data_IF_440830641145
#
_entry.id   IF_440830641145
#
_cell.length_a   1.000
_cell.length_b   1.000
_cell.length_c   1.000
_cell.angle_alpha   90.00
_cell.angle_beta   90.00
_cell.angle_gamma   90.00
#
_symmetry.space_group_name_H-M   'P 1'
#
loop_
_entity.id
_entity.type
_entity.pdbx_description
1 polymer ?
#
# COMPACT_ATOMS: atom_id res chain seq x y z
N UNK A 1 2.72 0.79 16.54
CA UNK A 1 2.65 -0.43 16.89
C UNK A 1 3.20 -1.52 15.98
N UNK A 2 3.56 -1.46 14.94
CA UNK A 2 5.04 -2.30 14.38
C UNK A 2 6.13 -2.52 15.21
N UNK A 3 6.70 -1.24 15.78
CA UNK A 3 8.16 -1.17 16.28
C UNK A 3 7.72 -2.09 17.87
N UNK A 4 6.95 -2.24 18.69
CA UNK A 4 6.43 -3.07 19.87
C UNK A 4 5.85 -4.18 19.64
N UNK A 5 5.27 -4.34 18.57
CA UNK A 5 4.12 -6.07 18.32
C UNK A 5 4.63 -6.47 16.55
N UNK A 6 5.80 -6.63 16.04
CA UNK A 6 6.16 -6.85 14.85
C UNK A 6 5.42 -7.96 14.10
N UNK A 7 5.03 -9.02 14.84
CA UNK A 7 4.62 -10.19 14.52
C UNK A 7 2.77 -9.74 14.32
N UNK A 8 2.32 -8.99 14.98
CA UNK A 8 0.76 -8.67 15.18
C UNK A 8 0.87 -7.91 14.11
N UNK A 9 1.66 -6.81 13.75
CA UNK A 9 1.59 -5.93 12.75
C UNK A 9 1.48 -6.39 11.86
N UNK A 10 2.57 -7.71 11.33
CA UNK A 10 2.88 -8.28 10.08
C UNK A 10 1.56 -9.26 9.88
N UNK A 11 1.22 -9.72 10.80
CA UNK A 11 -0.73 -10.71 10.31
C UNK A 11 -1.59 -9.40 9.97
N UNK A 12 -1.55 -8.36 10.66
CA UNK A 12 -3.01 -7.02 9.85
C UNK A 12 -2.77 -6.97 8.92
N UNK A 13 -1.44 -6.54 8.48
CA UNK A 13 -1.29 -5.75 6.86
C UNK A 13 -1.28 -7.12 5.90
N UNK A 14 -1.07 -8.60 6.25
CA UNK A 14 -1.13 -9.45 5.35
C UNK A 14 -2.78 -9.54 5.24
N UNK A 15 -3.61 -9.47 5.93
CA UNK A 15 -5.02 -9.99 5.66
C UNK A 15 -5.45 -8.71 5.30
N UNK A 16 -4.84 -7.34 5.50
CA UNK A 16 -5.44 -6.35 4.43
C UNK A 16 -4.62 -6.57 3.05
N UNK A 17 -3.89 -6.92 2.56
CA UNK A 17 -3.27 -7.18 1.49
C UNK A 17 -3.97 -8.52 0.69
N UNK A 18 -4.54 -9.63 1.93
CA UNK A 18 -5.77 -10.20 1.32
C UNK A 18 -6.74 -9.45 0.27
N UNK A 19 -7.22 -9.17 1.02
CA UNK A 19 -8.58 -8.25 0.81
C UNK A 19 -8.64 -7.60 0.06
N UNK A 20 -7.61 -6.74 -0.37
CA UNK A 20 -7.23 -5.97 -1.40
C UNK A 20 -7.10 -6.90 -2.87
N UNK A 21 -6.32 -7.70 -2.60
CA UNK A 21 -6.64 -8.91 -3.49
C UNK A 21 -7.91 -9.34 -4.30
N UNK A 22 -8.22 -9.99 -2.60
CA UNK A 22 -9.95 -10.26 -2.97
C UNK A 22 -10.27 -9.25 -3.91
N UNK A 23 -10.46 -7.89 -4.01
CA UNK A 23 -11.50 -6.84 -4.60
C UNK A 23 -10.81 -7.00 -5.78
N UNK A 24 -9.92 -7.59 -6.43
CA UNK A 24 -9.34 -7.45 -7.58
C UNK A 24 -8.99 -5.56 -7.89
N UNK A 25 -9.10 -4.97 -7.35
CA UNK A 25 -8.49 -4.13 -7.41
C UNK A 25 -6.90 -3.50 -8.05
N UNK A 26 -6.90 -2.69 -8.83
CA UNK A 26 -5.10 -3.08 -9.03
C UNK A 26 -4.54 -1.32 -8.84
N UNK A 27 -5.78 -0.71 -7.93
CA UNK A 27 -4.68 0.69 -7.23
C UNK A 27 -5.38 0.67 -5.83
N UNK A 28 -5.03 1.13 -4.73
CA UNK A 28 -4.88 1.41 -3.75
C UNK A 28 -5.25 2.71 -3.02
N UNK A 29 -6.18 3.55 -3.00
CA UNK A 29 -6.08 4.96 -2.45
C UNK A 29 -6.09 4.99 -0.26
N UNK A 30 -5.49 6.16 -0.29
CA UNK A 30 -5.62 5.97 1.43
C UNK A 30 -5.32 7.47 1.55
N UNK A 31 -5.59 7.94 3.17
CA UNK A 31 -5.45 9.24 3.66
C UNK A 31 -4.36 9.44 4.00
N UNK A 32 -3.66 8.16 4.98
CA UNK A 32 -2.72 7.92 6.03
C UNK A 32 -1.80 7.57 5.07
N UNK A 33 -0.54 8.40 5.27
CA UNK A 33 0.83 7.62 4.48
C UNK A 33 1.52 6.74 5.28
N UNK A 34 1.04 6.44 6.85
CA UNK A 34 1.90 5.92 7.40
C UNK A 34 1.44 3.98 7.08
N UNK A 35 0.01 4.42 6.92
CA UNK A 35 -0.95 3.16 6.82
C UNK A 35 -0.49 2.52 5.18
N UNK A 36 -0.30 3.28 4.21
CA UNK A 36 -0.25 3.37 2.75
C UNK A 36 1.33 2.61 2.53
N UNK A 37 2.54 3.53 3.28
CA UNK A 37 3.46 2.54 3.23
C UNK A 37 3.73 1.38 3.86
N UNK A 38 3.27 0.86 5.04
CA UNK A 38 3.10 -0.27 5.53
C UNK A 38 2.36 -1.48 4.76
N UNK A 39 1.39 -0.83 3.65
CA UNK A 39 1.00 -1.71 3.11
C UNK A 39 1.53 -1.58 1.45
N UNK A 40 1.66 -0.88 1.18
CA UNK A 40 2.67 -0.69 -0.18
C UNK A 40 3.98 -1.49 -0.01
N UNK A 41 4.54 -1.69 1.06
CA UNK A 41 5.76 -2.53 1.70
C UNK A 41 5.50 -3.89 1.69
N UNK A 42 4.93 -3.90 2.19
CA UNK A 42 3.86 -5.69 2.24
C UNK A 42 3.57 -5.65 0.46
N UNK A 43 2.58 -5.35 -0.03
CA UNK A 43 2.18 -5.75 -1.01
C UNK A 43 3.58 -5.69 -2.04
N UNK A 44 4.74 -4.90 -2.09
CA UNK A 44 6.15 -5.15 -2.70
C UNK A 44 6.87 -6.67 -2.19
N UNK A 45 6.76 -6.59 -0.50
CA UNK A 45 7.58 -8.14 -0.48
C UNK A 45 6.47 -8.95 -1.09
N UNK A 46 5.77 -9.63 -1.31
CA UNK A 46 4.72 -10.19 -1.76
C UNK A 46 4.50 -10.17 -3.35
N UNK A 47 5.51 -9.63 -3.86
CA UNK A 47 5.25 -8.94 -5.57
C UNK A 47 3.89 -9.12 -5.74
N UNK A 48 2.95 -8.48 -5.36
CA UNK A 48 1.66 -7.64 -6.24
C UNK A 48 1.89 -6.58 -6.94
N UNK A 49 0.90 -6.79 -7.84
CA UNK A 49 1.22 -5.32 -8.82
C UNK A 49 -0.18 -4.44 -8.80
N UNK A 50 -0.09 -4.05 -7.19
CA UNK A 50 -0.96 -3.33 -6.86
C UNK A 50 -0.43 -1.63 -6.32
N UNK A 51 -0.87 -0.68 -7.45
CA UNK A 51 -0.11 0.48 -7.27
C UNK A 51 -1.07 1.38 -5.77
N UNK A 52 0.14 1.84 -5.31
CA UNK A 52 -0.40 2.68 -3.84
C UNK A 52 -0.20 4.06 -4.06
N UNK A 53 -1.65 4.81 -4.17
CA UNK A 53 -1.37 6.20 -3.93
C UNK A 53 -2.09 7.13 -2.24
N UNK A 54 -1.82 7.73 -2.24
CA UNK A 54 -2.36 9.13 -1.89
C UNK A 54 -3.54 9.69 -2.26
N UNK A 55 -4.55 9.94 -1.63
CA UNK A 55 -5.92 10.34 -2.55
C UNK A 55 -5.70 11.61 -3.23
N UNK A 56 -4.78 12.70 -2.15
CA UNK A 56 -4.55 14.20 -2.32
C UNK A 56 -3.44 13.97 -3.82
N UNK A 57 -2.77 13.12 -4.32
CA UNK A 57 -2.11 12.95 -5.34
C UNK A 57 -2.62 12.48 -6.48
N UNK A 58 -3.83 11.40 -6.83
CA UNK A 58 -5.04 11.43 -7.53
C UNK A 58 -5.07 12.33 -7.86
N UNK A 59 -6.11 13.13 -7.25
CA UNK A 59 -7.02 14.43 -7.17
C UNK A 59 -5.60 15.76 -7.93
N UNK A 60 -4.50 15.79 -7.63
CA UNK A 60 -3.67 16.30 -8.05
C UNK A 60 -3.64 16.03 -9.52
N UNK A 61 -3.55 14.98 -10.00
CA UNK A 61 -3.33 14.66 -11.24
C UNK A 61 -2.13 14.01 -11.33
N UNK A 62 -1.52 13.83 -10.21
CA UNK A 62 -0.15 12.82 -10.30
C UNK A 62 -0.18 11.20 -10.19
N UNK A 63 -1.31 10.58 -10.50
CA UNK A 63 -1.39 9.09 -10.81
C UNK A 63 -0.69 8.43 -11.65
N UNK A 64 -0.06 9.37 -12.92
CA UNK A 64 0.80 8.76 -13.74
C UNK A 64 2.23 8.49 -13.25
N UNK A 65 2.60 9.22 -12.35
CA UNK A 65 3.46 8.93 -11.60
C UNK A 65 4.15 7.54 -10.71
N UNK A 66 5.41 6.88 -10.14
CA UNK A 66 5.28 5.67 -9.55
C UNK A 66 4.46 5.66 -8.03
N UNK A 67 4.10 4.76 -7.72
CA UNK A 67 3.58 4.38 -6.72
C UNK A 67 4.55 4.62 -5.33
N UNK A 68 3.43 4.78 -4.08
CA UNK A 68 3.98 4.93 -3.37
C UNK A 68 4.75 2.87 -3.22
N UNK A 69 6.44 3.43 -2.89
CA UNK A 69 7.29 1.64 -2.44
C UNK A 69 7.46 1.43 -4.42
N UNK A 70 6.67 1.93 -5.10
CA UNK A 70 7.65 2.19 -6.23
C UNK A 70 9.24 2.39 -6.71
N UNK A 71 10.23 1.78 -7.62
CA UNK A 71 11.53 2.78 -7.72
C UNK A 71 10.92 4.25 -8.53
N UNK A 72 11.69 4.89 -8.24
CA UNK A 72 11.68 6.77 -9.23
C UNK A 72 12.30 5.77 -10.50
N UNK A 73 11.74 7.18 -11.13
CA UNK A 73 11.96 6.44 -12.68
C UNK A 73 13.23 7.24 -12.98
#
# INVERSE_FOLDING_TARGET
>A
FCVKYPDISEKIVSDKVANIEASGADTLLGGDLGCLLNMAGRLKRLGKPVRVYHTAEVLAGMADQPGLGDPEK
#
